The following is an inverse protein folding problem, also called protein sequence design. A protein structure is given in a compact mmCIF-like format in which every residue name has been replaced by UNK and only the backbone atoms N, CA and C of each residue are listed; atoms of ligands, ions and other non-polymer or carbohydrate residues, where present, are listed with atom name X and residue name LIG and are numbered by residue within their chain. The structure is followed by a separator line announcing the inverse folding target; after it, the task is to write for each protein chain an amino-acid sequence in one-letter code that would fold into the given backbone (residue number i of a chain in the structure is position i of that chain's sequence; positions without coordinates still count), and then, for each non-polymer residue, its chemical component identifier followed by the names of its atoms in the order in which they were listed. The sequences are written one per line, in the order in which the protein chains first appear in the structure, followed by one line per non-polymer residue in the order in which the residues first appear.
data_IF_365190927560
#
_entry.id   IF_365190927560
#
_cell.length_a   1.000
_cell.length_b   1.000
_cell.length_c   1.000
_cell.angle_alpha   90.00
_cell.angle_beta   90.00
_cell.angle_gamma   90.00
#
_symmetry.space_group_name_H-M   'P 1'
#
loop_
_entity.id
_entity.type
_entity.pdbx_description
1 polymer ?
#
# COMPACT_ATOMS: atom_id res chain seq x y z
N UNK A 1 0.66 5.30 15.52
CA UNK A 1 0.43 3.54 14.82
C UNK A 1 -0.01 4.24 13.27
N UNK A 2 0.08 5.69 13.05
CA UNK A 2 -0.16 6.19 11.97
C UNK A 2 1.41 5.88 11.20
N UNK A 3 2.22 6.59 11.58
CA UNK A 3 4.23 6.38 10.66
C UNK A 3 4.07 5.29 10.29
N UNK A 4 3.57 3.91 11.31
CA UNK A 4 3.96 2.06 11.03
C UNK A 4 3.52 2.16 9.39
N UNK A 5 2.28 2.42 9.34
CA UNK A 5 1.37 2.19 7.75
C UNK A 5 2.14 3.41 6.97
N UNK A 6 1.84 4.44 7.22
CA UNK A 6 2.84 5.50 6.09
C UNK A 6 3.96 4.87 5.72
N UNK A 7 4.72 4.13 6.11
CA UNK A 7 6.02 3.83 5.65
C UNK A 7 5.71 2.39 5.07
N UNK A 8 4.98 1.71 5.64
CA UNK A 8 4.29 0.32 4.58
C UNK A 8 3.90 0.46 3.47
N UNK A 9 2.86 1.66 3.58
CA UNK A 9 2.25 1.91 2.20
C UNK A 9 3.72 2.58 1.47
N UNK A 10 4.27 3.55 1.86
CA UNK A 10 5.75 3.93 0.75
C UNK A 10 6.73 2.84 -0.04
N UNK A 11 6.67 1.71 1.34
CA UNK A 11 7.48 0.66 0.90
C UNK A 11 7.13 -0.25 -0.32
N UNK A 12 5.20 -0.50 -0.83
CA UNK A 12 4.32 -0.92 -1.50
C UNK A 12 4.73 -0.22 -2.65
N UNK A 13 4.78 1.03 -2.81
CA UNK A 13 4.29 2.03 -3.80
C UNK A 13 5.70 1.56 -4.28
N UNK A 14 6.83 1.72 -3.45
CA UNK A 14 8.46 1.92 -4.25
C UNK A 14 8.84 0.60 -4.79
N UNK A 15 8.21 -0.66 -4.12
CA UNK A 15 7.97 -2.15 -4.66
C UNK A 15 7.36 -2.14 -6.39
N UNK A 16 6.29 -1.37 -6.05
CA UNK A 16 5.15 -1.77 -7.44
C UNK A 16 6.07 -0.87 -8.46
N UNK A 17 6.75 0.30 -8.13
CA UNK A 17 7.87 0.96 -9.49
C UNK A 17 8.92 0.64 -9.40
N UNK A 18 9.50 -0.53 -8.68
CA UNK A 18 10.61 -1.09 -9.43
C UNK A 18 9.92 -2.72 -9.73
N UNK A 19 8.94 -2.78 -10.27
CA UNK A 19 8.58 -4.39 -10.50
C UNK A 19 8.42 -4.38 -11.70
N UNK A 20 9.20 -4.89 -12.57
CA UNK A 20 9.29 -5.37 -13.60
C UNK A 20 8.47 -5.77 -13.95
N UNK A 21 7.56 -6.12 -13.79
CA UNK A 21 6.24 -7.04 -14.59
C UNK A 21 4.89 -6.80 -13.94
N UNK A 22 4.35 -6.58 -15.05
CA UNK A 22 2.80 -5.79 -14.51
C UNK A 22 1.83 -6.46 -13.87
N UNK A 23 1.95 -7.81 -13.68
CA UNK A 23 1.16 -8.63 -12.41
C UNK A 23 1.72 -8.47 -10.80
N UNK A 24 2.77 -8.17 -11.32
CA UNK A 24 3.29 -7.97 -9.29
C UNK A 24 3.76 -6.37 -9.54
N UNK A 25 3.61 -5.63 -10.27
CA UNK A 25 3.23 -4.17 -9.98
C UNK A 25 1.66 -3.89 -9.27
N UNK A 26 0.63 -4.61 -10.23
CA UNK A 26 -0.77 -4.76 -10.23
C UNK A 26 -0.81 -5.58 -8.30
N UNK A 27 0.07 -6.26 -8.26
CA UNK A 27 -0.07 -7.30 -6.89
C UNK A 27 -0.33 -6.30 -6.00
N UNK A 28 0.94 -5.34 -5.95
CA UNK A 28 1.56 -4.77 -4.70
C UNK A 28 0.72 -3.35 -4.51
N UNK A 29 0.25 -2.68 -6.09
CA UNK A 29 -0.74 -1.51 -5.73
C UNK A 29 -2.10 -2.02 -5.04
N UNK A 30 -2.41 -3.29 -5.25
CA UNK A 30 -3.71 -3.75 -4.69
C UNK A 30 -3.49 -3.73 -3.02
N UNK A 31 -2.47 -4.39 -2.96
CA UNK A 31 -1.89 -4.46 -1.13
C UNK A 31 -2.08 -3.42 -0.59
N UNK A 32 -1.27 -2.02 -1.21
CA UNK A 32 -1.23 -0.70 -0.70
C UNK A 32 -2.71 -0.31 -0.60
N UNK A 33 -3.68 -0.35 -1.95
CA UNK A 33 -4.82 0.31 -1.76
C UNK A 33 -5.64 -0.30 -0.55
N UNK A 34 -5.75 -2.08 0.01
CA UNK A 34 -6.04 -2.78 1.09
C UNK A 34 -6.18 -1.73 2.14
N UNK A 35 -4.41 -1.95 2.64
CA UNK A 35 -4.19 -0.58 3.29
C UNK A 35 -4.43 0.19 4.07
N UNK A 36 -4.82 1.23 2.70
CA UNK A 36 -5.28 2.72 2.62
C UNK A 36 -6.72 2.66 2.72
N UNK A 37 -7.60 1.69 2.23
CA UNK A 37 -8.96 1.51 3.06
C UNK A 37 -9.04 0.76 4.41
N UNK A 38 -8.23 0.00 5.00
CA UNK A 38 -8.33 -0.30 6.42
C UNK A 38 -7.96 0.92 7.10
N UNK A 39 -6.65 1.52 6.75
CA UNK A 39 -6.84 2.37 7.80
C UNK A 39 -7.60 3.75 7.59
N UNK A 40 -8.28 4.32 6.39
CA UNK A 40 -9.48 5.32 6.35
C UNK A 40 -10.51 4.59 6.89
N UNK A 41 -10.99 3.76 6.90
CA UNK A 41 -11.94 2.86 7.95
C UNK A 41 -12.00 3.18 9.18
N UNK A 42 -10.66 3.06 10.05
CA UNK A 42 -9.92 3.21 10.87
C UNK A 42 -9.81 4.86 11.76
N UNK A 43 -9.93 5.59 10.85
CA UNK A 43 -9.98 6.90 11.18
C UNK A 43 -11.64 7.64 10.81
N UNK A 44 -12.49 6.67 10.74
CA UNK A 44 -13.83 6.79 10.31
C UNK A 44 -14.94 6.51 11.62
N UNK A 45 -14.15 5.66 12.47
CA UNK A 45 -14.66 4.69 14.04
C UNK A 45 -14.39 5.95 14.76
#
# INVERSE_FOLDING_TARGET
MQKKIVKKYAELMHKAQQATGRKEAVGLIHKAAKLKTKFDNYEMM
#
